data_IF_629783914733
#
_entry.id   IF_629783914733
#
_cell.length_a   1.000
_cell.length_b   1.000
_cell.length_c   1.000
_cell.angle_alpha   90.00
_cell.angle_beta   90.00
_cell.angle_gamma   90.00
#
_symmetry.space_group_name_H-M   'P 1'
#
loop_
_entity.id
_entity.type
_entity.pdbx_description
1 polymer ?
#
# COMPACT_ATOMS: atom_id res chain seq x y z
N UNK A 1 -2.97 47.27 -11.96
CA UNK A 1 -2.15 46.68 -11.15
C UNK A 1 -2.25 45.26 -12.38
N UNK A 2 -0.46 44.46 -11.97
CA UNK A 2 -0.41 43.03 -12.56
C UNK A 2 -1.28 42.33 -11.98
N UNK A 3 -1.60 41.72 -10.68
CA UNK A 3 -2.50 40.93 -10.15
C UNK A 3 -4.13 41.15 -10.68
N UNK A 4 -4.77 42.37 -10.82
CA UNK A 4 -6.00 42.48 -11.42
C UNK A 4 -6.17 41.96 -12.83
N UNK A 5 -5.11 42.47 -13.48
CA UNK A 5 -5.16 42.17 -15.16
C UNK A 5 -5.38 40.79 -15.11
N UNK A 6 -4.45 40.18 -14.53
CA UNK A 6 -4.42 38.67 -14.24
C UNK A 6 -5.91 37.35 -13.73
N UNK A 7 -6.71 38.28 -12.85
CA UNK A 7 -7.25 37.74 -12.08
C UNK A 7 -8.39 38.11 -11.76
N UNK A 8 -9.68 37.58 -12.37
CA UNK A 8 -11.08 37.98 -12.06
C UNK A 8 -11.30 38.37 -10.82
N UNK A 9 -11.36 37.40 -10.20
CA UNK A 9 -11.17 37.90 -8.44
C UNK A 9 -11.15 38.81 -8.02
N UNK A 10 -9.60 39.22 -8.10
CA UNK A 10 -8.63 40.17 -7.18
C UNK A 10 -9.61 41.40 -7.82
N UNK A 11 -9.41 41.33 -9.48
CA UNK A 11 -9.98 42.58 -9.96
C UNK A 11 -11.71 42.64 -9.25
N UNK A 12 -12.37 42.31 -9.28
CA UNK A 12 -13.57 42.58 -8.82
C UNK A 12 -13.57 42.83 -7.34
N UNK A 13 -12.82 42.00 -6.45
CA UNK A 13 -12.70 42.50 -5.18
C UNK A 13 -12.14 43.78 -4.64
N UNK A 14 -11.06 44.23 -5.52
CA UNK A 14 -10.82 45.97 -6.01
C UNK A 14 -11.47 46.31 -6.12
N UNK A 15 -12.53 46.51 -7.15
CA UNK A 15 -13.28 47.45 -7.93
C UNK A 15 -14.95 47.36 -6.85
N UNK A 16 -14.91 46.39 -6.22
CA UNK A 16 -15.85 46.57 -5.22
C UNK A 16 -15.72 47.39 -3.43
N UNK A 17 -14.62 47.43 -3.55
CA UNK A 17 -13.99 47.92 -2.11
C UNK A 17 -14.16 49.71 -2.52
N UNK A 18 -13.48 49.93 -4.35
CA UNK A 18 -13.41 51.14 -4.73
C UNK A 18 -14.59 52.19 -4.49
N UNK A 19 -15.33 51.36 -5.39
CA UNK A 19 -17.11 51.53 -5.16
C UNK A 19 -17.49 51.69 -3.84
N UNK A 20 -17.73 51.00 -2.99
CA UNK A 20 -17.82 51.20 -1.61
C UNK A 20 -17.37 52.11 -0.75
N UNK A 21 -15.90 52.11 -0.77
CA UNK A 21 -15.75 53.95 -0.68
C UNK A 21 -15.98 55.07 -0.54
N UNK A 22 -16.04 55.03 -2.30
CA UNK A 22 -16.32 55.86 -2.85
C UNK A 22 -17.84 56.86 -2.43
N UNK A 23 -18.67 55.65 -2.28
CA UNK A 23 -20.06 55.82 -1.92
C UNK A 23 -20.52 56.47 -0.35
N UNK A 24 -19.18 55.87 0.36
CA UNK A 24 -19.18 56.26 2.14
C UNK A 24 -18.45 57.98 1.91
N UNK A 25 -17.77 58.59 1.12
CA UNK A 25 -17.33 59.49 1.03
C UNK A 25 -18.32 60.68 0.29
N UNK A 26 -19.41 60.17 -0.54
CA UNK A 26 -20.27 61.35 -1.23
C UNK A 26 -20.75 61.42 0.42
N UNK A 27 -21.15 61.18 1.07
CA UNK A 27 -22.54 61.18 2.32
C UNK A 27 -21.70 62.23 3.25
N UNK A 28 -20.09 62.15 3.42
CA UNK A 28 -18.92 63.34 4.06
C UNK A 28 -18.58 64.43 3.39
N UNK A 29 -19.52 65.34 2.61
CA UNK A 29 -18.36 66.45 2.16
C UNK A 29 -18.16 67.42 3.39
N UNK A 30 -16.95 67.85 3.19
CA UNK A 30 -16.08 68.88 4.24
C UNK A 30 -15.36 68.47 5.09
N UNK A 31 -13.92 67.79 4.97
CA UNK A 31 -12.92 67.88 5.28
C UNK A 31 -11.50 67.95 4.26
N UNK A 32 -10.62 68.30 4.16
CA UNK A 32 -9.83 68.73 3.11
C UNK A 32 -8.68 67.45 3.53
N UNK A 33 -8.53 66.79 2.50
CA UNK A 33 -8.00 65.60 2.37
C UNK A 33 -6.20 65.45 2.16
N UNK A 34 -5.54 65.52 2.83
CA UNK A 34 -4.67 64.88 3.11
C UNK A 34 -4.36 63.35 1.97
N UNK A 35 -3.51 63.74 0.97
CA UNK A 35 -3.22 62.23 0.28
C UNK A 35 -2.79 61.02 1.18
N UNK A 36 -3.49 60.87 1.95
CA UNK A 36 -3.36 59.47 2.93
C UNK A 36 -3.09 58.17 1.92
N UNK A 37 -2.35 57.38 1.42
CA UNK A 37 -2.26 56.53 0.45
C UNK A 37 -3.54 55.36 0.55
N UNK A 38 -3.95 55.51 0.29
CA UNK A 38 -5.32 54.80 0.42
C UNK A 38 -5.02 53.08 0.43
N UNK A 39 -4.73 52.08 1.59
CA UNK A 39 -4.07 50.80 1.90
C UNK A 39 -5.36 50.27 1.97
N UNK A 40 -5.88 49.19 0.72
CA UNK A 40 -6.40 48.51 0.85
C UNK A 40 -6.49 47.22 1.34
N UNK A 41 -6.83 46.62 2.43
CA UNK A 41 -6.62 45.37 2.93
C UNK A 41 -7.33 44.20 2.45
N UNK A 42 -6.64 43.53 1.19
CA UNK A 42 -7.61 42.14 0.87
C UNK A 42 -7.43 40.82 2.25
N UNK A 43 -8.50 40.36 2.62
CA UNK A 43 -8.25 39.11 3.28
C UNK A 43 -8.73 38.00 2.05
N UNK A 44 -7.33 36.98 2.16
CA UNK A 44 -7.81 35.77 1.41
C UNK A 44 -8.15 34.59 2.46
N UNK A 45 -9.02 34.13 3.01
CA UNK A 45 -8.91 33.48 4.52
C UNK A 45 -9.25 32.18 3.64
N UNK A 46 -8.08 31.31 4.17
CA UNK A 46 -7.82 29.59 3.60
C UNK A 46 -7.87 29.73 2.00
N UNK A 47 -7.03 30.87 1.32
CA UNK A 47 -6.40 30.41 0.31
C UNK A 47 -5.89 29.25 -0.15
N UNK A 48 -6.04 28.55 -1.18
CA UNK A 48 -5.58 27.23 -1.48
C UNK A 48 -4.46 27.11 -1.77
N UNK A 49 -3.42 26.02 -1.31
CA UNK A 49 -2.10 25.91 -1.21
C UNK A 49 -1.15 27.08 -0.48
N UNK A 50 -2.34 27.94 0.19
CA UNK A 50 -1.54 29.11 1.00
C UNK A 50 -0.81 29.74 0.44
N UNK A 51 0.29 30.53 1.62
CA UNK A 51 0.64 32.07 0.92
C UNK A 51 2.13 31.46 -0.32
N UNK A 52 2.44 30.01 -0.12
CA UNK A 52 3.57 29.79 -1.17
C UNK A 52 2.77 29.73 -2.51
N UNK A 53 1.64 29.01 -2.69
CA UNK A 53 0.84 29.19 -3.97
C UNK A 53 0.78 30.55 -4.42
N UNK A 54 0.28 31.52 -3.36
CA UNK A 54 -0.42 32.87 -3.49
C UNK A 54 1.05 33.85 -4.10
N UNK A 55 2.13 33.38 -3.50
CA UNK A 55 3.44 34.61 -3.81
C UNK A 55 3.79 33.73 -5.15
N UNK A 56 3.71 32.78 -5.61
CA UNK A 56 4.02 31.67 -7.26
C UNK A 56 2.86 32.70 -8.16
N UNK A 57 1.81 32.59 -7.79
CA UNK A 57 0.49 33.21 -8.40
C UNK A 57 0.75 35.20 -9.03
N UNK A 58 1.47 35.31 -7.38
CA UNK A 58 1.49 37.10 -7.82
C UNK A 58 2.66 36.88 -8.61
N UNK A 59 4.06 36.35 -8.33
CA UNK A 59 5.64 36.32 -9.27
C UNK A 59 4.56 36.52 -10.65
N UNK A 60 4.27 34.85 -11.19
CA UNK A 60 2.98 34.84 -12.11
C UNK A 60 2.62 36.31 -12.67
N UNK A 61 1.87 36.81 -12.19
CA UNK A 61 1.32 37.87 -12.52
C UNK A 61 1.81 39.00 -12.73
N UNK A 62 3.32 39.31 -12.52
CA UNK A 62 4.39 40.42 -12.34
C UNK A 62 4.96 40.00 -13.68
N UNK A 63 4.88 38.84 -14.71
CA UNK A 63 6.07 38.37 -15.53
C UNK A 63 7.01 37.50 -15.19
N UNK A 64 7.13 37.25 -13.79
CA UNK A 64 8.17 36.26 -13.31
C UNK A 64 7.85 35.34 -13.86
N UNK A 65 9.38 34.62 -14.26
CA UNK A 65 9.21 33.55 -14.99
C UNK A 65 9.09 32.25 -13.38
N UNK A 66 7.70 31.35 -13.47
CA UNK A 66 7.29 30.42 -12.53
C UNK A 66 7.70 28.75 -13.20
N UNK A 67 8.69 28.85 -12.92
CA UNK A 67 8.71 26.78 -12.33
C UNK A 67 7.58 26.15 -12.18
N UNK A 68 6.73 25.19 -12.74
CA UNK A 68 5.99 24.14 -12.33
C UNK A 68 6.40 22.74 -12.38
N UNK A 69 6.20 22.31 -11.02
CA UNK A 69 6.47 21.02 -10.39
C UNK A 69 5.67 20.71 -9.64
N UNK A 70 5.82 18.90 -9.62
CA UNK A 70 4.67 18.00 -9.46
C UNK A 70 4.37 18.05 -8.21
N UNK A 71 5.43 18.84 -7.43
CA UNK A 71 4.71 19.30 -5.98
C UNK A 71 3.89 20.44 -5.71
N UNK A 72 4.04 22.12 -6.78
CA UNK A 72 3.44 22.97 -6.60
C UNK A 72 2.30 23.08 -7.74
N UNK A 73 2.15 22.20 -8.57
CA UNK A 73 1.29 21.99 -9.64
C UNK A 73 -0.02 22.08 -9.16
N UNK A 74 -0.68 21.38 -8.01
CA UNK A 74 -1.92 21.01 -7.82
C UNK A 74 -2.18 22.14 -6.96
N UNK A 75 -1.46 22.64 -5.94
CA UNK A 75 -1.92 23.85 -5.17
C UNK A 75 -1.65 25.04 -6.10
N UNK A 76 -1.08 25.06 -6.91
CA UNK A 76 -0.82 26.24 -8.14
C UNK A 76 -2.22 26.50 -8.81
N UNK A 77 -2.99 25.34 -9.11
CA UNK A 77 -3.77 24.94 -10.23
C UNK A 77 -5.53 25.63 -9.52
N UNK A 78 -5.02 24.91 -8.06
CA UNK A 78 -5.97 25.12 -7.13
C UNK A 78 -6.24 26.45 -6.62
N UNK A 79 -4.90 27.21 -6.57
CA UNK A 79 -5.13 28.46 -6.56
C UNK A 79 -5.38 29.44 -7.39
N UNK A 80 -5.22 29.35 -8.92
CA UNK A 80 -6.04 29.62 -10.08
C UNK A 80 -7.19 29.95 -10.35
N UNK A 81 -7.43 28.37 -9.41
CA UNK A 81 -9.55 28.31 -9.91
C UNK A 81 -9.77 29.84 -8.97
N UNK A 82 -9.50 29.55 -7.58
CA UNK A 82 -9.86 30.25 -6.35
C UNK A 82 -9.63 32.03 -7.45
N UNK A 83 -8.45 32.07 -7.69
CA UNK A 83 -8.64 33.36 -8.17
C UNK A 83 -9.05 33.75 -9.89
N UNK A 84 -9.88 33.04 -10.17
CA UNK A 84 -10.28 32.96 -11.53
C UNK A 84 -9.29 33.41 -12.45
N UNK A 85 -8.00 32.84 -12.56
CA UNK A 85 -7.02 33.15 -13.66
C UNK A 85 -7.06 32.47 -14.88
N UNK A 86 -8.39 32.62 -15.30
CA UNK A 86 -8.57 32.22 -16.94
C UNK A 86 -8.00 32.87 -17.97
N UNK A 87 -8.25 32.08 -19.24
CA UNK A 87 -8.06 33.14 -20.12
C UNK A 87 -8.39 34.18 -20.78
N UNK A 88 -10.01 34.36 -20.11
CA UNK A 88 -10.45 35.85 -20.38
C UNK A 88 -9.58 36.78 -19.72
N UNK A 89 -8.79 36.48 -18.58
CA UNK A 89 -7.68 37.62 -18.54
C UNK A 89 -5.83 37.76 -18.83
N UNK A 90 -6.26 37.22 -19.79
CA UNK A 90 -5.01 37.37 -20.67
C UNK A 90 -4.38 35.79 -21.33
N UNK A 91 -3.58 35.63 -21.97
CA UNK A 91 -3.55 34.39 -22.29
C UNK A 91 -2.33 33.69 -21.85
N UNK A 92 -2.52 32.19 -22.19
CA UNK A 92 -1.94 31.04 -21.23
C UNK A 92 -1.25 31.88 -19.75
N UNK A 93 -2.73 32.15 -19.26
CA UNK A 93 -3.08 32.40 -17.92
C UNK A 93 -2.70 31.19 -16.99
N UNK A 94 -2.51 30.98 -15.88
CA UNK A 94 -2.13 30.26 -14.75
C UNK A 94 -2.99 29.10 -14.41
N UNK A 95 -4.39 29.12 -14.80
CA UNK A 95 -5.42 27.75 -15.24
C UNK A 95 -4.39 26.99 -16.67
N UNK A 96 -4.44 27.51 -17.61
CA UNK A 96 -4.20 26.80 -19.15
C UNK A 96 -2.68 26.35 -18.90
N UNK A 97 -1.70 26.91 -17.84
CA UNK A 97 -0.35 26.18 -17.75
C UNK A 97 -0.21 25.36 -16.50
N UNK A 98 -0.88 25.52 -15.89
CA UNK A 98 -1.09 23.97 -14.98
C UNK A 98 -1.76 23.00 -15.55
N UNK A 99 -3.01 23.47 -16.01
CA UNK A 99 -3.67 22.35 -16.67
C UNK A 99 -2.43 21.99 -17.87
N UNK A 100 -1.96 22.38 -19.01
CA UNK A 100 -1.30 22.02 -19.96
C UNK A 100 0.34 20.79 -19.19
N UNK A 101 0.69 21.33 -17.87
CA UNK A 101 1.73 20.94 -17.39
C UNK A 101 1.08 19.30 -16.38
N UNK A 102 0.13 19.95 -16.09
CA UNK A 102 -0.57 17.97 -15.72
C UNK A 102 -0.99 17.13 -16.83
N UNK A 103 -1.29 17.80 -17.81
CA UNK A 103 -1.50 16.50 -18.90
C UNK A 103 -0.48 15.77 -19.80
N UNK A 104 0.65 16.72 -19.53
CA UNK A 104 1.63 16.83 -20.64
C UNK A 104 3.09 16.33 -19.82
N UNK A 105 3.20 16.38 -18.69
CA UNK A 105 3.76 16.06 -17.84
C UNK A 105 3.55 14.78 -16.94
N UNK A 106 2.73 15.33 -15.72
CA UNK A 106 2.55 14.70 -14.51
C UNK A 106 1.56 13.34 -14.90
N UNK A 107 0.72 13.39 -15.40
CA UNK A 107 -0.07 12.57 -15.65
C UNK A 107 0.37 11.07 -16.59
N UNK A 108 1.40 11.51 -17.07
CA UNK A 108 2.66 10.81 -18.32
C UNK A 108 3.82 9.76 -17.31
N UNK A 109 3.90 9.78 -15.78
CA UNK A 109 4.79 9.90 -15.14
C UNK A 109 4.28 9.08 -14.01
N UNK A 110 4.58 8.08 -13.48
CA UNK A 110 4.24 7.36 -11.96
C UNK A 110 5.01 8.16 -10.75
N UNK A 111 5.69 8.07 -10.67
CA UNK A 111 6.33 8.87 -9.44
C UNK A 111 5.75 10.64 -9.75
N UNK A 112 5.79 11.30 -10.58
CA UNK A 112 5.04 12.46 -10.91
C UNK A 112 3.67 13.06 -10.23
N UNK A 113 2.64 12.19 -11.03
CA UNK A 113 1.42 11.67 -10.50
C UNK A 113 1.66 11.22 -8.94
N UNK A 114 2.37 10.54 -8.51
CA UNK A 114 1.93 10.50 -6.75
C UNK A 114 2.69 11.40 -6.14
N UNK A 115 3.30 12.02 -6.52
CA UNK A 115 4.11 13.26 -5.94
C UNK A 115 2.87 14.81 -5.96
N UNK A 116 2.15 14.86 -7.81
CA UNK A 116 1.27 15.31 -7.30
C UNK A 116 0.04 15.65 -6.16
N UNK A 117 -0.34 14.01 -6.68
CA UNK A 117 -1.24 13.25 -5.40
C UNK A 117 -1.35 13.38 -4.44
N UNK A 118 0.45 13.38 -3.85
CA UNK A 118 0.56 13.32 -2.40
C UNK A 118 0.34 15.00 -1.86
N UNK A 119 0.74 16.17 -2.65
CA UNK A 119 0.06 17.27 -2.15
C UNK A 119 -1.17 17.83 -2.26
N UNK A 120 -2.24 17.36 -3.13
CA UNK A 120 -3.25 16.96 -3.21
C UNK A 120 -4.29 16.99 -1.36
N UNK A 121 -3.64 16.44 -0.44
CA UNK A 121 -3.83 15.82 1.41
C UNK A 121 -4.54 17.26 1.50
N UNK A 122 -3.76 18.35 1.36
CA UNK A 122 -3.80 19.57 2.30
C UNK A 122 -4.98 20.69 1.40
N UNK A 123 -5.20 19.90 0.37
CA UNK A 123 -5.81 21.04 -1.01
C UNK A 123 -7.48 20.57 -0.96
N UNK A 124 -7.66 18.98 -0.14
CA UNK A 124 -9.54 18.78 -0.24
C UNK A 124 -10.31 19.86 0.91
N UNK A 125 -11.10 19.71 -0.38
CA UNK A 125 -12.59 19.72 -1.31
C UNK A 125 -11.48 19.56 -2.54
N UNK A 126 -10.72 21.15 -3.08
CA UNK A 126 -10.97 22.01 -4.34
C UNK A 126 -9.99 21.10 -4.75
N UNK A 127 -8.90 20.24 -4.45
CA UNK A 127 -8.40 19.30 -5.93
C UNK A 127 -8.99 18.25 -6.23
N UNK A 128 -10.02 17.89 -5.34
CA UNK A 128 -11.47 16.52 -5.69
C UNK A 128 -12.30 17.43 -6.91
N UNK A 129 -12.68 18.58 -6.82
CA UNK A 129 -13.83 19.12 -7.29
C UNK A 129 -12.73 19.45 -8.51
N UNK A 130 -12.15 19.87 -8.90
CA UNK A 130 -10.64 20.11 -10.10
C UNK A 130 -10.64 18.61 -10.72
N UNK A 131 -10.93 17.73 -10.01
CA UNK A 131 -10.30 16.08 -10.64
C UNK A 131 -9.38 15.59 -11.21
N UNK A 132 -8.14 16.63 -10.36
CA UNK A 132 -6.66 16.34 -10.11
C UNK A 132 -6.26 15.32 -9.31
N UNK A 133 -7.04 14.85 -8.53
CA UNK A 133 -7.29 13.70 -7.50
C UNK A 133 -7.43 12.06 -8.39
N UNK A 134 -8.65 12.62 -9.01
CA UNK A 134 -9.01 11.12 -10.12
C UNK A 134 -7.86 10.69 -11.01
N UNK A 135 -7.85 12.17 -11.90
CA UNK A 135 -6.52 12.00 -12.82
C UNK A 135 -5.57 11.01 -12.44
N UNK A 136 -4.82 11.80 -11.05
CA UNK A 136 -3.30 11.20 -10.55
C UNK A 136 -3.69 9.72 -10.43
N UNK A 137 -4.75 9.67 -10.07
CA UNK A 137 -4.98 8.11 -9.11
C UNK A 137 -4.92 7.35 -10.62
N UNK A 138 -5.68 7.43 -11.53
CA UNK A 138 -5.96 7.06 -13.00
C UNK A 138 -4.66 6.52 -13.21
N UNK A 139 -3.70 7.38 -14.07
CA UNK A 139 -2.38 8.06 -14.20
C UNK A 139 -1.56 6.97 -13.52
N UNK A 140 -1.70 7.02 -12.17
CA UNK A 140 -0.54 5.53 -11.14
C UNK A 140 -1.30 4.56 -11.74
N UNK A 141 -2.44 4.18 -11.84
CA UNK A 141 -2.79 2.75 -11.87
C UNK A 141 -2.53 2.70 -13.76
N UNK A 142 -2.91 3.55 -14.58
CA UNK A 142 -2.20 3.05 -15.84
C UNK A 142 -0.94 3.02 -15.76
N UNK A 143 0.17 4.01 -15.49
CA UNK A 143 1.63 3.71 -15.73
C UNK A 143 2.29 2.30 -14.86
N UNK A 144 1.66 2.00 -13.47
CA UNK A 144 1.62 0.55 -13.45
C UNK A 144 1.67 -0.79 -14.13
N UNK A 145 0.15 -0.50 -14.46
CA UNK A 145 -0.33 -1.81 -15.75
C UNK A 145 0.84 -1.70 -16.87
N UNK A 146 1.35 -0.68 -17.57
CA UNK A 146 2.28 -0.43 -18.61
C UNK A 146 3.41 -1.58 -18.69
N UNK A 147 3.84 -1.09 -17.26
CA UNK A 147 5.27 -1.67 -17.02
C UNK A 147 5.23 -3.08 -17.17
N UNK A 148 3.98 -3.44 -16.20
CA UNK A 148 3.81 -5.40 -16.47
C UNK A 148 4.13 -5.73 -18.05
N UNK A 149 3.37 -5.27 -18.96
CA UNK A 149 3.20 -5.31 -19.97
C UNK A 149 4.67 -5.18 -20.84
N UNK A 150 5.62 -4.54 -20.08
CA UNK A 150 7.01 -3.99 -20.57
C UNK A 150 8.01 -5.39 -20.52
N UNK A 151 7.40 -5.94 -19.46
CA UNK A 151 8.49 -7.09 -18.31
C UNK A 151 8.26 -8.18 -18.62
N UNK A 152 6.73 -8.73 -19.28
CA UNK A 152 5.84 -9.84 -19.61
C UNK A 152 6.41 -10.67 -20.85
N UNK A 153 7.01 -9.79 -21.66
CA UNK A 153 7.06 -10.36 -23.00
C UNK A 153 8.34 -10.90 -23.65
N UNK A 154 9.24 -9.93 -22.52
CA UNK A 154 10.92 -10.35 -22.88
C UNK A 154 11.75 -11.43 -22.40
N UNK A 155 11.17 -11.98 -21.12
CA UNK A 155 11.87 -13.41 -20.53
C UNK A 155 11.25 -15.09 -21.26
N UNK A 156 12.93 -15.62 -21.43
CA UNK A 156 12.86 -16.75 -21.76
C UNK A 156 12.70 -17.63 -20.69
N UNK A 157 12.35 -18.55 -20.34
CA UNK A 157 12.27 -19.45 -19.30
C UNK A 157 13.28 -19.68 -18.47
N UNK A 158 14.51 -19.04 -19.00
CA UNK A 158 15.91 -19.26 -18.39
C UNK A 158 16.61 -17.76 -17.92
N UNK A 159 15.27 -16.71 -17.80
CA UNK A 159 15.69 -15.07 -17.55
C UNK A 159 16.41 -14.30 -18.56
N UNK A 160 16.66 -14.76 -19.40
CA UNK A 160 17.17 -13.90 -20.86
C UNK A 160 16.38 -13.65 -21.88
N UNK A 161 16.97 -12.17 -22.33
CA UNK A 161 16.21 -11.20 -22.86
C UNK A 161 15.74 -12.24 -24.42
N UNK A 162 14.76 -12.43 -24.29
CA UNK A 162 13.81 -12.54 -25.77
C UNK A 162 14.20 -11.42 -27.24
N UNK A 163 14.40 -11.51 -27.97
CA UNK A 163 14.25 -10.47 -29.06
C UNK A 163 13.77 -10.91 -30.58
N UNK A 164 12.24 -10.81 -30.69
CA UNK A 164 11.67 -11.37 -31.50
C UNK A 164 11.74 -13.14 -31.73
N UNK A 165 11.57 -13.67 -30.34
CA UNK A 165 12.02 -15.05 -30.10
C UNK A 165 13.40 -15.39 -30.24
N UNK A 166 13.79 -14.83 -29.95
CA UNK A 166 15.64 -15.65 -30.16
C UNK A 166 16.28 -15.09 -29.07
N UNK A 167 16.57 -15.77 -28.34
CA UNK A 167 17.64 -15.45 -27.04
C UNK A 167 19.39 -14.96 -27.49
N UNK A 168 19.01 -13.69 -26.98
CA UNK A 168 20.03 -12.79 -26.89
C UNK A 168 21.50 -12.76 -26.23
N UNK A 169 21.41 -13.84 -25.19
CA UNK A 169 22.33 -14.40 -24.16
C UNK A 169 22.55 -13.16 -22.99
N UNK A 170 22.01 -11.92 -23.16
CA UNK A 170 21.78 -11.11 -22.42
C UNK A 170 21.06 -11.21 -21.42
N UNK A 171 22.18 -11.45 -20.50
CA UNK A 171 21.51 -12.05 -18.46
C UNK A 171 20.64 -10.48 -18.52
N UNK A 172 19.35 -10.69 -17.52
CA UNK A 172 18.77 -9.27 -17.18
C UNK A 172 19.30 -9.25 -15.98
N UNK A 173 20.69 -8.63 -15.72
CA UNK A 173 21.68 -8.14 -14.48
C UNK A 173 21.40 -6.86 -14.12
N UNK A 174 21.05 -6.14 -14.67
CA UNK A 174 20.31 -4.76 -14.58
C UNK A 174 18.55 -4.90 -14.54
N UNK A 175 17.62 -5.73 -13.74
CA UNK A 175 16.43 -5.86 -13.09
C UNK A 175 16.20 -4.03 -12.36
N UNK A 176 15.67 -3.50 -13.54
CA UNK A 176 14.80 -2.35 -12.93
C UNK A 176 13.93 -3.62 -12.20
N UNK A 177 14.06 -3.19 -10.76
CA UNK A 177 13.67 -4.34 -9.41
C UNK A 177 11.84 -3.63 -9.95
N UNK A 178 10.84 -5.21 -9.99
CA UNK A 178 10.19 -5.06 -9.90
C UNK A 178 9.04 -4.23 -9.14
N UNK A 179 9.39 -4.03 -7.92
CA UNK A 179 9.62 -3.11 -7.02
C UNK A 179 9.59 -1.70 -6.80
N UNK A 180 10.38 -0.98 -7.92
CA UNK A 180 11.29 0.19 -7.88
C UNK A 180 9.87 1.14 -7.31
N UNK A 181 8.38 1.17 -8.09
CA UNK A 181 7.32 2.01 -8.20
C UNK A 181 6.89 1.25 -6.15
N UNK A 182 7.10 0.81 -5.66
CA UNK A 182 6.36 0.19 -3.90
C UNK A 182 6.71 1.54 -3.18
N UNK A 183 8.19 1.53 -3.36
CA UNK A 183 8.79 2.68 -2.50
C UNK A 183 8.39 4.06 -3.02
N UNK A 184 7.79 4.58 -3.93
CA UNK A 184 7.45 5.32 -4.71
C UNK A 184 5.76 5.61 -3.67
N UNK A 185 4.81 4.94 -3.92
CA UNK A 185 3.27 4.92 -3.97
C UNK A 185 3.40 4.98 -1.96
N UNK A 186 4.78 4.46 -1.37
CA UNK A 186 4.63 4.55 0.19
C UNK A 186 4.80 5.91 0.50
N UNK A 187 4.48 7.15 -0.25
CA UNK A 187 4.50 8.54 -0.08
C UNK A 187 3.04 9.04 0.27
N UNK A 188 2.67 8.33 -0.39
CA UNK A 188 1.26 8.51 -0.27
C UNK A 188 0.45 7.79 0.85
N UNK A 189 -0.55 8.94 1.58
CA UNK A 189 -1.47 8.65 3.11
C UNK A 189 -2.55 7.53 2.95
N UNK A 190 -2.70 7.11 3.72
CA UNK A 190 -3.50 5.56 3.52
C UNK A 190 -4.98 5.80 2.65
N UNK A 191 -5.47 7.07 2.97
CA UNK A 191 -7.16 7.20 2.18
C UNK A 191 -6.63 7.40 0.37
N UNK A 192 -5.39 7.76 -0.16
CA UNK A 192 -4.96 7.82 -1.10
C UNK A 192 -4.59 6.59 -1.96
N UNK A 193 -3.73 5.81 -0.87
CA UNK A 193 -3.07 4.79 -1.30
C UNK A 193 -4.45 3.64 -1.30
N UNK A 194 -5.38 3.53 -0.40
CA UNK A 194 -6.70 2.58 -0.78
C UNK A 194 -7.17 3.28 -2.09
N UNK A 195 -7.72 4.06 -2.57
CA UNK A 195 -8.02 4.68 -3.81
C UNK A 195 -7.36 4.18 -5.08
N UNK A 196 -5.65 4.00 -4.99
CA UNK A 196 -4.74 3.46 -6.02
C UNK A 196 -5.33 2.09 -6.05
N UNK A 197 -4.56 1.64 -4.72
CA UNK A 197 -4.72 0.34 -4.95
C UNK A 197 -6.75 -0.59 -5.93
N UNK A 198 -7.28 0.39 -5.37
CA UNK A 198 -9.14 0.31 -5.92
C UNK A 198 -8.82 0.50 -7.48
N UNK A 199 -7.99 1.40 -7.91
CA UNK A 199 -7.98 1.66 -9.06
C UNK A 199 -7.00 0.90 -9.95
N UNK A 200 -6.05 0.13 -9.39
CA UNK A 200 -5.25 -0.98 -9.95
C UNK A 200 -6.02 -2.31 -10.31
N UNK A 201 -7.04 -2.39 -9.17
CA UNK A 201 -7.93 -3.52 -9.16
C UNK A 201 -8.91 -3.70 -9.95
N UNK A 202 -9.48 -2.40 -10.23
CA UNK A 202 -10.78 -2.09 -11.75
C UNK A 202 -10.09 -2.23 -12.81
N UNK A 203 -8.72 -1.95 -13.12
CA UNK A 203 -7.74 -2.44 -13.95
C UNK A 203 -7.13 -3.62 -14.68
N UNK A 204 -7.46 -4.71 -13.23
CA UNK A 204 -6.73 -5.99 -13.71
C UNK A 204 -5.98 -6.07 -13.70
N UNK A 205 -4.87 -5.25 -12.83
CA UNK A 205 -3.14 -5.27 -12.97
C UNK A 205 -3.07 -6.95 -12.04
N UNK A 206 -2.15 -7.51 -12.14
CA UNK A 206 -1.79 -8.76 -11.18
C UNK A 206 -1.69 -8.58 -10.32
N UNK A 207 -2.52 -9.37 -9.86
CA UNK A 207 -2.51 -9.56 -8.32
C UNK A 207 -1.33 -9.91 -7.30
N UNK A 208 -0.36 -10.15 -7.70
CA UNK A 208 1.12 -10.74 -7.20
C UNK A 208 1.43 -9.32 -7.22
N UNK A 209 1.47 -8.54 -7.96
CA UNK A 209 2.39 -6.81 -8.18
C UNK A 209 1.72 -5.92 -6.56
N UNK A 210 -0.07 -5.77 -7.13
CA UNK A 210 -0.73 -5.17 -6.18
C UNK A 210 -0.08 -6.09 -4.56
N UNK A 211 0.02 -7.15 -4.53
CA UNK A 211 0.50 -7.50 -3.01
C UNK A 211 1.32 -7.39 -2.60
N UNK A 212 2.55 -7.02 -3.80
CA UNK A 212 4.04 -6.54 -3.51
C UNK A 212 3.99 -5.30 -2.61
N UNK A 213 3.25 -4.51 -3.36
CA UNK A 213 2.91 -3.40 -2.98
C UNK A 213 2.60 -3.04 -2.09
N UNK A 214 1.49 -3.70 -1.43
CA UNK A 214 0.83 -3.84 -0.07
C UNK A 214 1.90 -4.20 1.32
N UNK A 215 2.23 -5.71 0.69
CA UNK A 215 3.76 -5.99 1.64
C UNK A 215 4.93 -5.20 1.73
N UNK A 216 5.21 -4.04 1.00
CA UNK A 216 5.88 -3.05 1.06
C UNK A 216 5.53 -1.66 1.95
N UNK A 217 4.25 -1.35 1.66
CA UNK A 217 3.36 -0.31 2.22
C UNK A 217 3.32 -0.86 3.79
N UNK A 218 2.84 -2.10 4.21
CA UNK A 218 3.14 -2.61 5.42
C UNK A 218 4.12 -2.75 6.24
N UNK A 219 5.23 -2.59 5.49
CA UNK A 219 6.72 -3.31 5.97
C UNK A 219 7.10 -1.43 6.69
N UNK A 220 6.89 -0.18 5.92
CA UNK A 220 7.05 0.81 6.29
C UNK A 220 6.05 1.46 7.45
N UNK A 221 4.99 1.06 7.28
CA UNK A 221 4.24 1.70 8.24
C UNK A 221 3.54 0.96 9.81
N UNK A 222 4.00 -0.48 9.51
CA UNK A 222 3.50 -1.17 10.43
C UNK A 222 4.81 -2.03 11.51
N UNK A 223 5.12 -1.17 12.60
CA UNK A 223 6.23 -1.35 13.48
C UNK A 223 6.22 -3.28 13.49
N UNK A 224 7.64 -3.56 13.02
CA UNK A 224 8.18 -5.29 13.76
C UNK A 224 7.76 -6.07 12.85
N UNK A 225 6.99 -5.64 11.55
CA UNK A 225 7.44 -6.43 10.21
C UNK A 225 8.66 -6.93 9.64
N UNK A 226 8.87 -5.73 9.73
CA UNK A 226 11.13 -5.26 9.12
C UNK A 226 11.92 -5.78 10.22
N UNK A 227 13.04 -6.89 10.27
CA UNK A 227 13.72 -6.50 10.89
C UNK A 227 14.84 -5.81 10.71
N UNK A 228 15.06 -4.89 9.54
CA UNK A 228 16.02 -3.71 8.96
C UNK A 228 15.94 -2.75 9.65
N UNK A 229 14.73 -2.31 10.09
CA UNK A 229 14.89 -0.58 10.37
C UNK A 229 14.55 -0.28 11.84
N UNK A 230 15.48 -1.29 12.50
CA UNK A 230 15.98 -1.01 13.70
C UNK A 230 17.00 0.46 14.05
N UNK A 231 17.62 0.73 13.08
CA UNK A 231 18.69 1.92 13.17
C UNK A 231 18.68 2.89 12.20
N UNK A 232 18.10 2.94 11.71
CA UNK A 232 17.85 4.68 10.75
C UNK A 232 16.00 4.54 10.64
N UNK A 233 15.69 5.81 11.20
CA UNK A 233 14.54 6.38 11.24
C UNK A 233 14.57 8.00 11.97
N UNK A 234 15.67 8.29 11.77
CA UNK A 234 15.77 9.65 13.01
C UNK A 234 14.83 10.85 11.80
N UNK A 235 13.60 10.94 10.90
CA UNK A 235 13.27 11.92 10.92
C UNK A 235 12.31 11.17 10.56
N UNK A 236 11.45 12.29 11.85
CA UNK A 236 10.42 12.49 11.90
C UNK A 236 9.11 11.84 10.80
N UNK A 237 8.53 10.53 11.15
CA UNK A 237 7.15 10.14 11.00
C UNK A 237 6.55 10.11 12.16
N UNK A 238 5.64 10.73 12.42
CA UNK A 238 4.45 10.04 13.57
C UNK A 238 4.46 9.14 13.21
N UNK A 239 4.44 8.59 14.61
CA UNK A 239 4.05 6.93 14.84
C UNK A 239 2.73 7.13 14.97
N UNK A 240 2.78 6.06 13.48
CA UNK A 240 0.95 6.14 13.24
C UNK A 240 0.04 5.44 14.64
N UNK A 241 -0.80 5.95 14.53
CA UNK A 241 -1.87 5.29 16.07
C UNK A 241 -1.84 4.12 15.91
N UNK A 242 -2.31 3.14 17.20
CA UNK A 242 -2.79 1.93 17.23
C UNK A 242 -3.54 1.75 15.96
N UNK A 243 -4.93 2.64 15.75
CA UNK A 243 -6.06 2.88 15.16
C UNK A 243 -5.42 2.93 13.56
N UNK A 244 -4.91 3.89 12.89
CA UNK A 244 -4.36 3.77 11.98
C UNK A 244 -3.29 2.70 11.46
N UNK A 245 -2.89 2.02 12.45
CA UNK A 245 -1.97 0.58 12.29
C UNK A 245 -2.88 -0.66 12.08
N UNK A 246 -4.17 -0.95 12.64
CA UNK A 246 -4.88 -1.62 12.51
C UNK A 246 -5.68 -1.13 11.89
N UNK A 247 -6.38 -0.28 10.59
CA UNK A 247 -6.92 0.12 9.49
C UNK A 247 -5.87 -0.07 8.66
N UNK A 248 -4.92 -0.36 8.54
CA UNK A 248 -3.78 -0.22 7.58
C UNK A 248 -3.27 -1.57 7.76
N UNK A 249 -3.33 -2.62 8.56
CA UNK A 249 -3.32 -4.13 8.56
C UNK A 249 -4.31 -5.02 7.93
N UNK A 250 -5.58 -4.22 8.28
CA UNK A 250 -6.79 -4.52 7.78
C UNK A 250 -7.42 -4.55 6.03
N UNK A 251 -6.75 -2.77 5.54
CA UNK A 251 -6.92 -3.05 4.44
C UNK A 251 -6.28 -4.02 3.55
N UNK A 252 -4.78 -3.61 4.37
CA UNK A 252 -3.42 -4.88 3.51
C UNK A 252 -4.21 -6.12 3.48
N UNK A 253 -4.65 -6.65 4.66
CA UNK A 253 -5.38 -8.60 4.48
C UNK A 253 -6.53 -8.75 3.41
N UNK A 254 -7.14 -7.21 3.63
CA UNK A 254 -8.46 -7.42 3.15
C UNK A 254 -8.47 -6.97 1.16
N UNK A 255 -7.00 -6.49 0.72
CA UNK A 255 -6.77 -6.56 -0.77
C UNK A 255 -5.55 -7.82 -1.14
N UNK A 256 -5.59 -8.14 -0.44
CA UNK A 256 -4.62 -9.89 -0.54
C UNK A 256 -5.06 -11.08 -0.53
N UNK A 257 -4.46 -11.74 -2.45
CA UNK A 257 -5.25 -13.07 -3.19
C UNK A 257 -4.88 -14.36 -1.67
N UNK A 258 -6.24 -14.37 -1.81
CA UNK A 258 -6.21 -15.73 -0.73
C UNK A 258 -5.78 -17.03 -0.83
N UNK A 259 -4.96 -17.43 -2.30
CA UNK A 259 -4.24 -18.35 -2.79
C UNK A 259 -2.82 -18.15 -2.60
N UNK A 260 -2.40 -19.65 -2.47
CA UNK A 260 -0.70 -19.52 -2.22
C UNK A 260 0.20 -18.34 -3.34
N UNK A 261 0.81 -17.35 -2.79
CA UNK A 261 1.63 -16.31 -3.55
C UNK A 261 2.47 -17.18 -4.13
N UNK A 262 3.20 -16.78 -5.95
CA UNK A 262 3.98 -17.08 -6.01
C UNK A 262 5.31 -15.54 -5.84
N UNK A 263 4.48 -14.62 -4.81
CA UNK A 263 5.52 -13.38 -4.92
C UNK A 263 6.79 -13.45 -3.87
N UNK A 264 7.81 -13.58 -4.10
CA UNK A 264 8.64 -14.05 -3.33
C UNK A 264 8.58 -12.76 -1.46
N UNK A 265 8.35 -11.72 -1.83
CA UNK A 265 8.00 -10.59 -0.83
C UNK A 265 6.95 -11.04 0.39
N UNK A 266 6.04 -12.16 -0.25
CA UNK A 266 5.05 -12.75 0.64
C UNK A 266 5.07 -13.88 1.38
N UNK A 267 6.70 -14.13 2.14
CA UNK A 267 6.97 -15.36 3.06
C UNK A 267 5.95 -15.79 4.26
N UNK A 268 5.90 -17.05 4.25
CA UNK A 268 5.33 -17.38 5.82
C UNK A 268 5.79 -16.32 7.30
N UNK A 269 7.10 -16.49 7.35
CA UNK A 269 7.33 -15.10 8.40
C UNK A 269 6.72 -13.88 8.49
N UNK A 270 6.77 -13.45 7.25
CA UNK A 270 5.61 -12.12 6.62
C UNK A 270 4.26 -11.83 7.38
N UNK A 271 3.75 -13.66 7.10
CA UNK A 271 1.83 -13.45 7.25
C UNK A 271 1.94 -13.96 8.71
N UNK A 272 2.78 -14.65 9.03
CA UNK A 272 3.07 -14.84 10.95
C UNK A 272 3.08 -13.91 11.55
N UNK A 273 4.07 -12.58 11.17
CA UNK A 273 4.12 -11.07 11.79
C UNK A 273 2.90 -10.35 11.60
N UNK A 274 2.31 -9.95 10.57
CA UNK A 274 1.48 -9.80 10.74
C UNK A 274 -0.08 -10.44 11.15
N UNK A 275 -0.14 -11.63 11.43
CA UNK A 275 -1.26 -12.02 12.49
C UNK A 275 -0.95 -11.59 14.19
N UNK A 276 0.42 -12.04 14.32
CA UNK A 276 1.12 -11.21 15.52
C UNK A 276 0.39 -9.55 15.72
N UNK A 277 0.88 -9.31 15.01
CA UNK A 277 0.48 -7.53 14.97
C UNK A 277 -0.87 -7.36 14.92
N UNK A 278 -2.03 -8.29 14.40
CA UNK A 278 -3.24 -8.55 14.08
C UNK A 278 -3.97 -8.50 15.46
N UNK A 279 -3.22 -9.94 16.24
CA UNK A 279 -3.59 -10.04 17.65
C UNK A 279 -3.37 -8.97 18.38
N UNK A 280 -2.03 -8.14 18.62
CA UNK A 280 -1.45 -7.04 19.58
C UNK A 280 -3.01 -5.80 19.24
N UNK A 281 -3.08 -5.65 17.97
CA UNK A 281 -3.74 -4.39 18.13
C UNK A 281 -5.60 -4.92 18.09
N UNK A 282 -5.85 -6.14 18.30
CA UNK A 282 -6.88 -6.59 17.86
C UNK A 282 -8.21 -6.48 16.76
N UNK A 283 -7.30 -6.29 15.84
CA UNK A 283 -7.98 -6.49 14.80
C UNK A 283 -9.33 -7.45 14.46
N UNK A 284 -10.10 -7.20 13.23
CA UNK A 284 -11.59 -7.77 12.95
C UNK A 284 -11.37 -9.30 13.14
N UNK A 285 -11.86 -10.25 13.45
CA UNK A 285 -12.18 -11.55 12.95
C UNK A 285 -12.00 -12.34 11.95
N UNK A 286 -12.65 -11.44 10.96
CA UNK A 286 -12.59 -11.48 9.28
C UNK A 286 -10.96 -11.43 9.09
N UNK A 287 -9.88 -10.02 9.14
CA UNK A 287 -9.33 -10.00 9.18
C UNK A 287 -8.07 -11.48 9.71
N UNK A 288 -8.26 -11.87 10.86
CA UNK A 288 -7.33 -13.37 11.41
C UNK A 288 -7.51 -14.12 10.50
N UNK A 289 -9.00 -14.27 10.58
CA UNK A 289 -9.40 -15.52 9.55
C UNK A 289 -8.74 -15.63 7.98
N UNK A 290 -8.41 -14.56 7.33
CA UNK A 290 -8.01 -14.73 6.27
C UNK A 290 -6.81 -15.15 6.14
N UNK A 291 -5.94 -14.33 7.04
CA UNK A 291 -4.21 -14.62 7.49
C UNK A 291 -3.71 -16.04 7.84
N UNK A 292 -5.07 -16.29 8.63
CA UNK A 292 -4.86 -18.02 9.16
C UNK A 292 -4.92 -18.60 8.00
N UNK A 293 -6.48 -18.46 6.89
CA UNK A 293 -6.12 -19.25 5.75
C UNK A 293 -5.07 -18.97 4.97
N UNK A 294 -4.50 -17.73 4.86
CA UNK A 294 -2.99 -17.64 3.79
C UNK A 294 -2.49 -17.85 4.23
N UNK A 295 -1.51 -18.52 5.43
CA UNK A 295 -0.67 -18.82 6.49
C UNK A 295 -0.67 -20.29 6.18
N UNK A 296 -2.02 -21.18 6.11
CA UNK A 296 -2.30 -22.20 5.87
C UNK A 296 -1.82 -22.47 4.52
N UNK A 297 -2.58 -21.82 3.42
CA UNK A 297 -2.17 -21.88 1.85
C UNK A 297 -0.31 -22.68 1.89
N UNK A 298 0.39 -21.78 2.65
CA UNK A 298 1.32 -22.16 2.62
C UNK A 298 3.01 -22.80 3.73
N UNK A 299 1.67 -23.11 4.23
CA UNK A 299 2.39 -23.37 6.11
C UNK A 299 3.40 -24.65 6.11
N UNK A 300 3.73 -25.71 4.39
CA UNK A 300 4.86 -26.14 4.18
C UNK A 300 6.01 -25.19 4.04
N UNK A 301 5.70 -24.13 3.99
CA UNK A 301 7.27 -22.86 3.86
C UNK A 301 7.49 -22.51 5.35
N UNK A 302 6.99 -22.78 6.12
CA UNK A 302 6.67 -22.38 8.08
C UNK A 302 7.78 -22.94 8.15
N UNK A 303 8.59 -22.23 9.76
CA UNK A 303 9.59 -22.47 10.49
C UNK A 303 9.15 -22.93 11.79
N UNK A 304 9.30 -23.63 12.54
CA UNK A 304 9.20 -23.90 14.11
C UNK A 304 8.43 -22.35 14.54
N UNK A 305 10.10 -21.35 14.10
CA UNK A 305 9.79 -20.20 15.25
C UNK A 305 8.62 -19.29 14.55
N UNK A 306 8.27 -19.62 13.74
CA UNK A 306 7.02 -18.99 12.98
C UNK A 306 5.72 -18.91 13.52
N UNK A 307 5.59 -20.25 14.29
CA UNK A 307 4.36 -20.93 15.07
C UNK A 307 4.65 -20.81 16.06
N UNK A 308 5.56 -19.91 16.85
CA UNK A 308 5.37 -19.88 18.37
C UNK A 308 4.77 -18.58 18.69
N UNK A 309 3.27 -18.24 18.52
CA UNK A 309 3.07 -17.21 18.38
C UNK A 309 2.52 -17.00 19.98
N UNK A 310 2.74 -15.95 20.55
CA UNK A 310 2.92 -15.67 22.57
C UNK A 310 1.25 -15.70 22.55
N UNK A 311 0.23 -16.15 23.34
CA UNK A 311 -0.87 -16.19 23.92
C UNK A 311 -0.83 -14.37 24.74
N UNK A 312 -1.77 -13.95 24.07
CA UNK A 312 -1.91 -12.25 24.12
C UNK A 312 -3.59 -12.25 25.26
N UNK A 313 -3.99 -13.36 25.27
CA UNK A 313 -5.23 -13.36 26.28
C UNK A 313 -5.01 -13.73 27.74
N UNK A 314 -5.64 -13.10 28.40
CA UNK A 314 -5.38 -12.47 30.11
C UNK A 314 -6.41 -13.88 30.59
N UNK A 315 -7.09 -15.03 29.65
CA UNK A 315 -7.60 -15.43 29.90
C UNK A 315 -7.18 -17.03 29.73
N UNK A 316 -6.25 -17.17 28.61
CA UNK A 316 -5.32 -18.00 28.45
C UNK A 316 -4.21 -18.15 29.04
N UNK A 317 -3.80 -19.19 29.76
CA UNK A 317 -2.78 -19.57 30.88
C UNK A 317 -1.40 -20.11 30.04
N UNK A 318 -1.73 -20.74 28.56
CA UNK A 318 -0.47 -21.10 27.70
C UNK A 318 0.39 -20.16 27.27
N UNK A 319 1.91 -20.33 26.97
CA UNK A 319 2.56 -19.60 26.70
C UNK A 319 2.30 -18.75 25.12
N UNK A 320 2.05 -19.99 24.45
CA UNK A 320 1.99 -19.70 23.23
C UNK A 320 0.10 -19.73 22.57
N UNK A 321 -0.10 -19.51 21.79
CA UNK A 321 -1.72 -19.46 20.64
C UNK A 321 -2.37 -20.79 20.53
N UNK A 322 -2.32 -22.07 21.04
CA UNK A 322 -2.38 -22.99 20.24
C UNK A 322 -3.46 -23.14 19.67
N UNK A 323 -4.77 -22.23 20.06
CA UNK A 323 -6.05 -22.17 18.99
C UNK A 323 -5.94 -22.14 17.92
N UNK A 324 -5.03 -20.88 17.95
CA UNK A 324 -4.51 -20.21 16.41
C UNK A 324 -3.43 -21.34 15.67
N UNK A 325 -3.25 -22.12 16.05
CA UNK A 325 -2.22 -22.76 14.99
C UNK A 325 -3.05 -23.76 14.92
N UNK A 326 -3.87 -25.02 15.60
CA UNK A 326 -5.13 -25.89 15.45
C UNK A 326 -6.21 -24.85 13.89
N UNK A 327 -6.53 -23.81 13.95
CA UNK A 327 -7.00 -23.58 12.99
C UNK A 327 -6.27 -23.50 11.50
N UNK A 328 -5.03 -22.86 11.49
CA UNK A 328 -4.11 -23.19 10.84
C UNK A 328 -3.80 -24.02 10.03
N UNK A 329 -3.76 -25.26 10.97
CA UNK A 329 -3.58 -26.67 10.66
C UNK A 329 -4.90 -27.10 9.80
N UNK A 330 -5.90 -26.87 10.73
CA UNK A 330 -7.60 -27.28 10.09
C UNK A 330 -7.88 -27.05 8.46
N UNK A 331 -7.19 -25.14 8.19
CA UNK A 331 -7.35 -24.35 6.97
C UNK A 331 -6.52 -25.33 5.64
N UNK A 332 -5.61 -26.20 6.34
CA UNK A 332 -4.19 -26.04 5.63
C UNK A 332 -4.86 -27.83 4.98
N UNK A 333 -5.67 -28.47 6.17
CA UNK A 333 -5.84 -29.92 5.33
C UNK A 333 -6.79 -29.95 4.91
N UNK A 334 -8.00 -28.68 4.93
CA UNK A 334 -9.09 -28.37 4.09
C UNK A 334 -8.55 -27.96 2.53
N UNK A 335 -7.64 -27.08 2.48
CA UNK A 335 -6.81 -27.10 1.53
C UNK A 335 -6.25 -28.23 0.86
N UNK A 336 -5.86 -29.32 1.08
CA UNK A 336 -4.72 -30.44 0.52
C UNK A 336 -6.12 -31.70 0.01
N UNK A 337 -7.28 -31.89 0.91
CA UNK A 337 -8.10 -33.01 0.70
C UNK A 337 -9.44 -32.10 -0.54
N UNK A 338 -8.77 -31.20 -1.31
CA UNK A 338 -9.65 -31.26 -2.51
C UNK A 338 -8.68 -31.44 -4.12
N UNK A 339 -7.57 -32.05 -3.61
CA UNK A 339 -6.42 -32.05 -5.09
C UNK A 339 -7.13 -33.71 -4.80
N UNK A 340 -6.80 -34.24 -3.97
CA UNK A 340 -6.78 -36.31 -3.82
C UNK A 340 -8.22 -36.36 -4.32
N UNK A 341 -9.12 -35.65 -4.52
CA UNK A 341 -10.48 -36.95 -4.96
C UNK A 341 -10.67 -37.18 -6.17
N UNK A 342 -9.96 -37.30 -7.24
CA UNK A 342 -10.25 -37.40 -8.67
C UNK A 342 -9.44 -38.69 -8.68
N UNK A 343 -8.01 -38.92 -9.06
CA UNK A 343 -7.14 -40.11 -8.63
C UNK A 343 -7.16 -41.10 -7.90
N UNK A 344 -8.09 -41.95 -8.42
CA UNK A 344 -7.96 -43.50 -8.14
C UNK A 344 -7.90 -43.78 -9.92
N UNK A 345 -6.44 -43.67 -10.02
CA UNK A 345 -6.21 -44.11 -11.11
C UNK A 345 -4.42 -44.42 -11.25
N UNK A 346 -4.34 -45.65 -10.85
CA UNK A 346 -2.52 -46.30 -11.51
C UNK A 346 -2.19 -46.27 -12.88
N UNK A 347 -1.87 -44.76 -13.20
CA UNK A 347 -1.44 -44.52 -14.40
C UNK A 347 0.03 -43.46 -14.46
N UNK A 348 0.98 -43.94 -14.80
CA UNK A 348 2.38 -44.03 -15.33
C UNK A 348 3.11 -42.74 -13.95
N UNK A 349 4.24 -42.96 -13.47
CA UNK A 349 4.97 -42.13 -12.46
C UNK A 349 5.89 -41.29 -13.49
N UNK A 350 5.87 -41.59 -14.96
CA UNK A 350 6.85 -41.17 -16.02
C UNK A 350 6.14 -39.48 -16.29
N UNK A 351 4.81 -39.67 -16.75
CA UNK A 351 4.58 -38.18 -17.40
C UNK A 351 4.47 -36.70 -16.25
N UNK A 352 4.39 -36.84 -15.20
CA UNK A 352 4.54 -35.92 -13.98
C UNK A 352 6.31 -35.38 -14.18
N UNK A 353 7.18 -36.40 -14.65
CA UNK A 353 8.83 -35.63 -14.90
C UNK A 353 8.33 -34.49 -15.53
N UNK A 354 7.55 -34.53 -17.08
CA UNK A 354 7.91 -33.62 -18.14
C UNK A 354 7.89 -31.92 -17.21
N UNK A 355 6.57 -32.09 -16.39
CA UNK A 355 5.97 -30.49 -15.76
C UNK A 355 7.21 -30.44 -14.65
N UNK A 356 8.68 -29.67 -14.56
CA UNK A 356 8.85 -28.85 -13.44
C UNK A 356 8.54 -29.22 -12.08
N UNK A 357 8.02 -30.46 -11.56
CA UNK A 357 7.99 -30.64 -10.09
C UNK A 357 9.39 -31.94 -9.65
N UNK A 358 10.35 -31.05 -9.59
CA UNK A 358 11.28 -31.65 -8.47
C UNK A 358 10.91 -32.61 -7.41
N UNK A 359 11.56 -33.61 -7.66
CA UNK A 359 10.86 -34.81 -6.42
C UNK A 359 11.28 -34.15 -4.91
N UNK A 360 10.43 -33.14 -4.41
CA UNK A 360 10.44 -32.23 -3.19
C UNK A 360 9.21 -32.96 -2.51
N UNK A 361 9.42 -32.84 -1.24
CA UNK A 361 8.61 -33.60 -0.28
C UNK A 361 7.23 -33.22 -0.40
N UNK A 362 6.47 -34.25 -0.19
CA UNK A 362 4.92 -33.93 -0.37
C UNK A 362 4.64 -33.01 0.88
N UNK A 363 3.96 -31.55 0.50
CA UNK A 363 3.45 -30.44 1.86
C UNK A 363 2.64 -30.88 2.80
N UNK A 364 2.14 -32.26 2.78
CA UNK A 364 1.49 -32.55 4.23
C UNK A 364 2.44 -33.54 4.91
N UNK A 365 3.73 -33.81 4.02
CA UNK A 365 4.75 -34.55 5.10
C UNK A 365 5.64 -33.32 5.80
N UNK A 366 5.77 -32.58 4.89
CA UNK A 366 6.71 -30.62 5.44
C UNK A 366 5.80 -30.92 6.86
N UNK A 367 4.65 -30.55 6.49
CA UNK A 367 3.71 -29.48 7.76
C UNK A 367 3.64 -30.76 8.76
N UNK A 368 3.49 -32.03 8.67
CA UNK A 368 3.72 -33.05 9.77
C UNK A 368 5.08 -33.06 10.40
N UNK A 369 6.23 -32.75 9.89
CA UNK A 369 7.19 -32.59 10.71
C UNK A 369 7.67 -31.44 11.47
N UNK A 370 6.91 -30.31 11.25
CA UNK A 370 7.13 -28.94 11.70
C UNK A 370 5.70 -28.97 12.68
N UNK A 371 4.45 -29.47 12.47
CA UNK A 371 4.28 -30.13 13.41
C UNK A 371 4.24 -30.77 15.09
N UNK A 372 4.97 -31.62 14.72
CA UNK A 372 5.86 -32.89 15.25
C UNK A 372 6.85 -31.94 16.45
N UNK A 373 7.42 -31.06 15.54
CA UNK A 373 8.39 -29.83 16.69
C UNK A 373 7.72 -29.13 17.16
N UNK A 374 6.56 -28.29 16.87
CA UNK A 374 6.20 -27.95 17.55
C UNK A 374 5.16 -28.47 18.40
N UNK A 375 5.01 -29.64 18.82
CA UNK A 375 4.33 -30.61 19.76
C UNK A 375 5.08 -30.82 20.78
N UNK A 376 6.36 -30.77 20.37
CA UNK A 376 7.40 -30.98 21.45
C UNK A 376 7.92 -30.07 22.16
N UNK A 377 7.94 -28.20 21.51
CA UNK A 377 7.82 -27.01 21.84
C UNK A 377 6.65 -26.92 23.41
N UNK A 378 5.46 -26.97 22.92
CA UNK A 378 4.81 -26.52 23.82
C UNK A 378 4.17 -28.11 24.75
N UNK A 379 4.78 -29.35 24.65
CA UNK A 379 4.70 -30.21 25.15
C UNK A 379 5.11 -29.45 26.80
N UNK A 380 6.38 -29.21 26.93
CA UNK A 380 7.16 -28.12 28.19
C UNK A 380 6.10 -26.90 28.84
N UNK A 381 5.09 -26.65 28.29
CA UNK A 381 4.11 -25.84 29.11
C UNK A 381 3.59 -26.64 29.83
N UNK A 382 3.55 -26.24 31.05
CA UNK A 382 2.67 -26.83 32.12
C UNK A 382 1.05 -26.54 32.09
N UNK A 383 0.69 -25.42 31.64
CA UNK A 383 -0.64 -25.39 31.40
C UNK A 383 -1.29 -25.86 30.05
N UNK A 384 -0.62 -26.58 29.22
CA UNK A 384 -1.02 -27.62 28.26
C UNK A 384 -2.09 -29.05 28.89
N UNK A 385 -3.36 -28.59 28.60
CA UNK A 385 -4.31 -29.56 29.09
C UNK A 385 -3.85 -31.03 28.00
N UNK A 386 -3.72 -31.89 28.25
CA UNK A 386 -3.69 -32.91 27.70
C UNK A 386 -5.08 -33.63 26.89
N UNK A 387 -5.95 -32.97 26.67
CA UNK A 387 -7.16 -33.07 25.71
C UNK A 387 -6.48 -32.11 24.19
N UNK A 388 -5.84 -30.64 25.00
CA UNK A 388 -5.37 -30.28 23.51
C UNK A 388 -4.08 -30.65 22.82
N UNK A 389 -3.34 -31.13 23.94
CA UNK A 389 -2.11 -32.32 23.24
C UNK A 389 -2.26 -33.37 22.52
N UNK A 390 -3.71 -34.40 22.84
CA UNK A 390 -3.60 -35.24 22.31
C UNK A 390 -4.90 -34.56 21.06
N UNK A 391 -5.49 -34.40 20.76
CA UNK A 391 -6.06 -33.74 19.77
C UNK A 391 -5.15 -33.02 18.25
N UNK A 392 -4.49 -32.37 18.87
CA UNK A 392 -2.99 -31.85 17.87
C UNK A 392 -2.29 -32.93 17.55
N UNK A 393 -1.88 -33.78 18.06
CA UNK A 393 -1.34 -35.08 18.22
C UNK A 393 -2.16 -35.87 17.03
N UNK A 394 -3.41 -36.30 17.06
CA UNK A 394 -4.04 -36.76 16.14
C UNK A 394 -4.45 -36.02 15.24
N UNK A 395 -4.53 -35.02 14.76
CA UNK A 395 -5.23 -34.16 13.59
C UNK A 395 -4.63 -34.18 12.41
N UNK A 396 -3.15 -34.75 12.61
CA UNK A 396 -2.75 -35.13 10.80
C UNK A 396 -3.51 -36.39 10.31
N UNK A 397 -3.27 -36.80 8.89
CA UNK A 397 -3.70 -37.56 8.22
C UNK A 397 -2.51 -38.92 8.52
N UNK A 398 -2.90 -40.03 8.04
CA UNK A 398 -1.82 -40.70 8.45
C UNK A 398 -0.74 -41.24 7.61
N UNK A 399 -0.42 -40.27 6.54
CA UNK A 399 0.45 -40.35 5.42
C UNK A 399 1.36 -38.93 5.81
N UNK A 400 1.11 -38.54 6.81
CA UNK A 400 1.64 -37.49 6.95
C UNK A 400 3.18 -37.51 7.89
N UNK A 401 3.17 -38.53 8.01
CA UNK A 401 4.19 -38.85 9.25
C UNK A 401 4.80 -40.18 8.49
N UNK A 402 6.10 -40.52 7.77
CA UNK A 402 6.84 -41.60 7.70
C UNK A 402 7.27 -42.10 8.89
N UNK A 403 7.71 -41.78 9.74
CA UNK A 403 8.50 -41.80 11.29
C UNK A 403 7.68 -41.24 12.26
N UNK A 404 7.20 -41.91 13.26
CA UNK A 404 6.38 -41.29 14.47
C UNK A 404 7.22 -40.80 15.35
N UNK A 405 9.09 -40.88 15.50
CA UNK A 405 9.92 -40.70 16.19
C UNK A 405 9.73 -39.04 16.55
N UNK A 406 9.32 -38.00 15.92
CA UNK A 406 9.17 -36.90 16.12
C UNK A 406 7.98 -36.49 17.17
N UNK A 407 6.74 -37.53 16.47
CA UNK A 407 5.72 -37.55 17.96
C UNK A 407 6.29 -37.62 19.11
N UNK A 408 6.45 -39.00 18.96
CA UNK A 408 6.98 -40.26 20.49
C UNK A 408 8.05 -39.16 21.08
N UNK A 409 8.81 -38.50 20.53
CA UNK A 409 9.82 -37.46 21.56
C UNK A 409 8.65 -35.82 21.98
N UNK A 410 7.61 -35.74 21.46
CA UNK A 410 6.58 -34.76 21.65
C UNK A 410 5.82 -35.77 23.41
N UNK A 411 5.49 -36.56 22.68
CA UNK A 411 4.95 -37.47 23.71
C UNK A 411 5.56 -37.96 25.02
N UNK A 412 7.11 -37.91 25.31
CA UNK A 412 7.81 -38.06 26.14
C UNK A 412 8.27 -37.04 27.07
N UNK A 413 8.34 -36.01 26.53
CA UNK A 413 8.25 -34.36 27.02
C UNK A 413 7.34 -34.48 27.85
N UNK A 414 6.09 -34.52 27.09
CA UNK A 414 4.46 -33.64 27.86
C UNK A 414 4.64 -35.33 29.14
N UNK A 415 4.89 -35.99 29.12
CA UNK A 415 4.05 -36.80 29.85
C UNK A 415 5.63 -36.87 31.36
N UNK A 416 6.48 -35.62 31.25
CA UNK A 416 7.63 -35.80 32.39
C UNK A 416 7.44 -34.32 33.08
#
# INVERSE_FOLDING_TARGET
FPLMSRSGKLHRMITEQEISTHREGEEEEEEEEEEEEECYLLNLPGFPGGSEAFEIAAKFCYGVKVELTPLNVAPLRCAAEYLEMTEEHGDGNLIARTEAFLNQSVLRSLKDAVKTLSSCERLLPTAEDLGIVERCIDAIAMNAGADQLASGDLASPNGSILWNGIDTGLRHRDQVRPDWWYDELAVLGLPFYKRVVSAMEARDLNPESIEGSLVCYAKKFIPGLSRRNRVSSSHSASVATEDEQRELLETVVSHMPVRKSSNPTTTARLLFGLLRTANILSASDSCRTTLERKIAAQLDQATLDDLLLPSYSYLIETLYDIDCVERILEYFLEGCGGADAEEEGEEDEEEARRYGNSPGMNPVMAVGKLMDGYLAEIASDGNLKPEKFYNLAVALPDHARVYDDGLYRAIDVYLK
#
